data_IF_342414390562
#
_entry.id   IF_342414390562
#
_cell.length_a   1.000
_cell.length_b   1.000
_cell.length_c   1.000
_cell.angle_alpha   90.00
_cell.angle_beta   90.00
_cell.angle_gamma   90.00
#
_symmetry.space_group_name_H-M   'P 1'
#
loop_
_entity.id
_entity.type
_entity.pdbx_description
1 polymer ?
#
# COMPACT_ATOMS: atom_id res chain seq x y z
N UNK A 1 -0.17 0.08 13.81
CA UNK A 1 -0.61 -1.19 12.63
C UNK A 1 -1.67 -2.06 13.45
N UNK A 2 -2.34 -2.53 12.93
CA UNK A 2 -2.82 -3.95 13.78
C UNK A 2 -2.09 -5.27 13.87
N UNK A 3 -2.44 -5.72 15.00
CA UNK A 3 -1.16 -7.18 15.35
C UNK A 3 -1.62 -7.98 14.24
N UNK A 4 -0.97 -8.51 13.17
CA UNK A 4 -0.92 -9.43 12.13
C UNK A 4 -1.07 -9.55 10.61
N UNK A 5 -1.22 -9.86 10.19
CA UNK A 5 -1.44 -10.08 8.85
C UNK A 5 -2.70 -10.03 8.35
N UNK A 6 -2.54 -8.66 7.28
CA UNK A 6 -3.47 -8.82 6.36
C UNK A 6 -3.76 -7.89 4.97
N UNK A 7 -4.59 -9.12 4.30
CA UNK A 7 -4.53 -9.36 2.70
C UNK A 7 -5.93 -8.58 2.70
N UNK A 8 -5.26 -7.46 1.57
CA UNK A 8 -6.25 -6.45 0.88
C UNK A 8 -6.14 -7.00 -1.05
N UNK A 9 -7.33 -7.24 -1.44
CA UNK A 9 -7.71 -7.29 -2.58
C UNK A 9 -7.45 -6.37 -3.57
N UNK A 10 -7.00 -6.48 -4.67
CA UNK A 10 -6.49 -5.62 -5.98
C UNK A 10 -7.39 -4.56 -6.16
N UNK A 11 -7.53 -3.57 -6.19
CA UNK A 11 -8.62 -2.61 -6.90
C UNK A 11 -7.86 -1.76 -8.21
N UNK A 12 -8.78 -0.88 -9.00
CA UNK A 12 -8.74 -0.13 -9.83
C UNK A 12 -7.82 0.62 -9.71
N UNK A 13 -6.42 0.89 -10.45
CA UNK A 13 -5.84 2.01 -10.63
C UNK A 13 -5.18 2.44 -11.70
N UNK A 14 -4.94 3.85 -11.92
CA UNK A 14 -4.67 4.41 -13.28
C UNK A 14 -3.33 4.25 -13.17
N UNK A 15 -2.19 3.57 -12.62
CA UNK A 15 -1.27 4.05 -12.78
C UNK A 15 -0.39 3.34 -12.02
N UNK A 16 0.72 1.81 -11.68
CA UNK A 16 1.12 1.23 -10.41
C UNK A 16 -0.32 -0.01 -10.20
N UNK A 17 -0.13 -0.31 -9.21
CA UNK A 17 -1.13 -1.48 -8.06
C UNK A 17 -1.48 -0.61 -7.25
N UNK A 18 -2.94 -0.67 -6.76
CA UNK A 18 -3.81 0.06 -5.75
C UNK A 18 -4.51 -1.56 -4.96
N UNK A 19 -4.19 -1.71 -3.59
CA UNK A 19 -4.86 -2.98 -2.73
C UNK A 19 -5.52 -2.05 -1.79
N UNK A 20 -6.64 -2.51 -1.98
CA UNK A 20 -7.87 -1.50 -0.63
C UNK A 20 -9.29 -2.53 -0.27
N UNK A 21 -9.16 -2.26 1.43
CA UNK A 21 -10.49 -2.72 1.64
C UNK A 21 -11.59 -1.78 1.93
N UNK A 22 -11.40 -0.73 1.66
CA UNK A 22 -11.85 0.67 1.83
C UNK A 22 -11.50 1.01 3.58
N UNK A 23 -10.81 0.78 4.04
CA UNK A 23 -10.04 1.45 5.28
C UNK A 23 -8.86 1.60 5.18
N UNK A 24 -7.94 0.62 4.73
CA UNK A 24 -6.84 0.44 4.89
C UNK A 24 -6.50 0.36 2.89
N UNK A 25 -5.51 1.38 2.23
CA UNK A 25 -5.30 1.60 1.19
C UNK A 25 -3.61 1.62 0.84
N UNK A 26 -2.98 0.45 -0.10
CA UNK A 26 -1.58 0.57 -0.42
C UNK A 26 -1.83 0.50 -1.98
N UNK A 27 -0.57 1.70 -1.52
CA UNK A 27 -0.46 2.40 -3.31
C UNK A 27 0.81 1.81 -3.58
N UNK A 28 0.95 1.49 -4.44
CA UNK A 28 2.69 0.50 -5.35
C UNK A 28 2.49 1.10 -6.59
N UNK A 29 4.16 2.04 -6.73
CA UNK A 29 4.56 2.21 -8.16
C UNK A 29 5.70 1.94 -7.79
N UNK A 30 6.09 1.30 -9.38
CA UNK A 30 7.58 1.01 -9.25
C UNK A 30 7.96 0.47 -8.22
N UNK A 31 9.35 1.25 -7.74
CA UNK A 31 9.59 0.46 -6.92
C UNK A 31 9.24 1.32 -5.31
N UNK A 32 8.42 2.24 -5.13
CA UNK A 32 7.77 2.88 -4.46
C UNK A 32 6.50 2.22 -3.95
N UNK A 33 6.24 2.47 -2.69
CA UNK A 33 5.04 1.98 -2.00
C UNK A 33 4.55 3.48 -0.80
N UNK A 34 3.23 3.43 -0.52
CA UNK A 34 2.71 4.48 -0.02
C UNK A 34 1.66 3.89 0.57
N UNK A 35 1.27 4.19 2.42
CA UNK A 35 -0.37 3.23 2.76
C UNK A 35 -0.58 4.37 3.87
N UNK A 36 -1.96 4.64 3.27
CA UNK A 36 -3.09 5.31 3.71
C UNK A 36 -3.84 4.22 5.04
N UNK A 37 -4.01 4.80 5.84
CA UNK A 37 -5.79 4.17 6.97
C UNK A 37 -6.67 5.27 7.17
N UNK A 38 -7.95 4.97 6.70
CA UNK A 38 -8.65 6.12 7.05
C UNK A 38 -8.78 7.23 6.56
N UNK A 39 -7.79 7.12 5.40
CA UNK A 39 -7.46 8.67 4.41
C UNK A 39 -6.65 9.06 4.87
N UNK A 40 -5.94 8.74 5.44
CA UNK A 40 -4.63 9.31 6.24
C UNK A 40 -3.60 8.45 5.95
N UNK A 41 -2.25 9.33 5.20
CA UNK A 41 -1.01 8.51 4.63
C UNK A 41 -0.56 8.74 5.99
N UNK A 42 0.17 7.01 6.65
CA UNK A 42 1.01 6.59 7.27
C UNK A 42 2.44 6.29 7.14
N UNK A 43 2.34 5.90 5.92
CA UNK A 43 3.71 5.52 5.35
C UNK A 43 3.61 6.14 3.71
N UNK A 44 5.11 6.59 3.62
CA UNK A 44 5.15 7.74 2.37
C UNK A 44 6.51 7.25 1.85
N UNK A 45 7.23 7.71 0.37
CA UNK A 45 8.34 7.33 0.30
C UNK A 45 9.09 6.38 0.39
N UNK A 46 8.32 4.61 0.72
CA UNK A 46 9.12 3.83 1.06
C UNK A 46 9.62 2.87 -0.25
N UNK A 47 10.64 2.53 -0.27
CA UNK A 47 11.62 2.34 -1.17
C UNK A 47 11.81 0.66 -1.37
N UNK A 48 11.13 -0.20 -2.32
CA UNK A 48 11.95 -1.85 -2.11
C UNK A 48 12.77 -1.96 -2.31
N UNK A 49 13.59 -2.23 -1.19
CA UNK A 49 15.28 -3.01 -0.94
C UNK A 49 14.91 -4.32 -1.97
N UNK A 50 16.58 -4.31 -2.51
CA UNK A 50 17.10 -5.54 -3.60
C UNK A 50 16.69 -6.84 -2.39
N UNK A 51 16.35 -7.66 -3.46
CA UNK A 51 16.50 -9.02 -3.10
C UNK A 51 18.10 -9.65 -2.40
N UNK A 52 18.50 -9.64 -1.53
CA UNK A 52 19.48 -10.32 -1.27
C UNK A 52 19.92 -11.93 -1.63
#
# INVERSE_FOLDING_TARGET
>A
MPDGTVTLPQTISADGARYSDGTTTIWNKGNTLMVQVNDETILQDCVAQPAS
#
